data_IF_374315628902
#
_entry.id   IF_374315628902
#
_cell.length_a   1.000
_cell.length_b   1.000
_cell.length_c   1.000
_cell.angle_alpha   90.00
_cell.angle_beta   90.00
_cell.angle_gamma   90.00
#
_symmetry.space_group_name_H-M   'P 1'
#
loop_
_entity.id
_entity.type
_entity.pdbx_description
1 polymer ?
#
# COMPACT_ATOMS: atom_id res chain seq x y z
N UNK A 1 53.47 9.21 41.84
CA UNK A 1 52.90 10.00 40.69
C UNK A 1 51.72 8.74 40.26
N UNK A 2 50.21 9.85 40.68
CA UNK A 2 49.35 8.51 39.84
C UNK A 2 49.18 9.12 38.23
N UNK A 3 48.71 7.72 37.97
CA UNK A 3 48.67 8.09 36.15
C UNK A 3 47.57 8.59 36.07
N UNK A 4 48.15 9.12 34.74
CA UNK A 4 47.20 10.62 34.12
C UNK A 4 45.35 10.13 33.81
N UNK A 5 44.29 10.07 33.76
CA UNK A 5 43.45 9.85 33.15
C UNK A 5 43.66 9.67 31.91
N UNK A 6 43.09 8.44 31.09
CA UNK A 6 43.38 8.52 29.66
C UNK A 6 42.18 9.46 28.93
N UNK A 7 42.07 10.03 27.81
CA UNK A 7 41.30 10.72 27.15
C UNK A 7 40.21 10.20 26.86
N UNK A 8 39.34 10.52 27.38
CA UNK A 8 37.69 10.19 26.49
C UNK A 8 37.58 10.30 25.05
N UNK A 9 36.87 8.98 24.84
CA UNK A 9 37.09 8.69 23.33
C UNK A 9 36.17 9.45 22.53
N UNK A 10 36.74 10.36 21.33
CA UNK A 10 35.16 11.36 21.04
C UNK A 10 33.87 10.95 20.48
N UNK A 11 33.02 11.26 21.41
CA UNK A 11 31.51 11.37 21.06
C UNK A 11 31.56 11.26 19.42
N UNK A 12 31.62 10.32 18.75
CA UNK A 12 31.30 10.04 17.38
C UNK A 12 29.83 10.96 17.44
N UNK A 13 29.52 11.80 16.33
CA UNK A 13 28.35 12.53 15.68
C UNK A 13 28.23 11.28 15.11
N UNK A 14 26.72 10.64 15.51
CA UNK A 14 26.26 9.95 14.62
C UNK A 14 25.13 10.88 13.58
N UNK A 15 25.80 11.08 12.71
CA UNK A 15 25.02 11.72 11.79
C UNK A 15 23.58 11.75 11.79
N UNK A 16 22.51 12.50 11.96
CA UNK A 16 21.35 13.13 12.26
C UNK A 16 20.51 11.93 11.23
N UNK A 17 20.41 10.80 10.95
CA UNK A 17 19.48 9.76 10.90
C UNK A 17 18.11 11.04 11.09
N UNK A 18 17.91 11.63 10.86
CA UNK A 18 16.10 12.28 11.06
C UNK A 18 15.37 11.50 11.30
N UNK A 19 15.23 11.20 12.74
CA UNK A 19 14.14 9.98 13.16
C UNK A 19 12.75 10.06 12.48
N UNK A 20 12.89 10.03 11.50
CA UNK A 20 11.10 9.68 10.35
C UNK A 20 10.21 9.03 11.51
N UNK A 21 9.89 9.55 12.43
CA UNK A 21 8.70 8.82 13.28
C UNK A 21 7.80 7.83 12.56
N UNK A 22 7.51 6.74 12.45
CA UNK A 22 6.62 5.82 12.43
C UNK A 22 5.62 6.16 11.62
N UNK A 23 4.90 7.29 12.14
CA UNK A 23 3.58 7.85 11.20
C UNK A 23 3.50 8.45 10.69
N UNK A 24 4.99 9.02 10.63
CA UNK A 24 4.88 10.49 9.49
C UNK A 24 5.47 9.71 8.09
N UNK A 25 6.18 8.65 8.18
CA UNK A 25 6.31 7.76 7.03
C UNK A 25 5.64 6.65 6.16
N UNK A 26 4.28 6.57 7.49
CA UNK A 26 2.91 5.26 7.28
C UNK A 26 2.01 6.83 6.56
N UNK A 27 2.05 7.84 7.01
CA UNK A 27 1.39 8.85 6.10
C UNK A 27 1.83 9.03 4.58
N UNK A 28 3.18 9.19 4.48
CA UNK A 28 3.82 9.40 3.03
C UNK A 28 2.86 8.09 2.21
N UNK A 29 3.44 6.98 2.56
CA UNK A 29 3.03 5.26 2.45
C UNK A 29 1.94 5.70 1.39
N UNK A 30 0.69 6.43 2.26
CA UNK A 30 -0.72 6.14 2.28
C UNK A 30 -1.18 6.93 1.50
N UNK A 31 -0.65 8.14 1.14
CA UNK A 31 -0.80 9.43 0.28
C UNK A 31 -0.42 8.82 -1.17
N UNK A 32 0.80 7.96 -1.32
CA UNK A 32 1.18 6.95 -2.49
C UNK A 32 0.73 6.40 -3.08
N UNK A 33 0.02 5.06 -2.18
CA UNK A 33 -0.91 4.75 -2.46
C UNK A 33 -2.37 4.32 -3.29
N UNK A 34 -2.97 6.06 -2.63
CA UNK A 34 -4.01 6.38 -3.02
C UNK A 34 -5.06 5.90 -2.25
N UNK A 35 -4.65 5.47 -0.86
CA UNK A 35 -5.33 4.77 0.18
C UNK A 35 -6.18 6.05 0.87
N UNK A 36 -7.66 6.00 0.80
CA UNK A 36 -8.91 6.88 1.60
C UNK A 36 -8.51 6.48 2.95
N UNK A 37 -8.53 8.06 3.50
CA UNK A 37 -8.52 8.08 5.42
C UNK A 37 -9.61 7.60 5.67
N UNK A 38 -10.98 7.44 5.24
CA UNK A 38 -12.11 5.95 5.49
C UNK A 38 -11.41 4.94 5.73
N UNK A 39 -10.42 4.63 5.01
CA UNK A 39 -10.00 3.54 5.60
C UNK A 39 -9.30 2.39 5.93
N UNK A 40 -8.85 3.59 7.70
CA UNK A 40 -8.22 3.27 8.25
C UNK A 40 -7.72 4.31 9.62
N UNK A 41 -7.87 3.88 10.80
CA UNK A 41 -7.67 4.64 12.00
C UNK A 41 -6.21 4.72 13.19
N UNK A 42 -6.20 5.70 13.37
CA UNK A 42 -4.71 5.40 14.06
C UNK A 42 -5.09 6.21 15.46
N UNK A 43 -4.87 5.50 17.00
CA UNK A 43 -5.53 5.67 18.14
C UNK A 43 -7.18 5.83 18.17
N UNK A 44 -7.49 5.43 17.18
CA UNK A 44 -9.63 5.76 17.31
C UNK A 44 -9.69 4.19 17.03
N UNK A 45 -11.19 3.77 17.43
CA UNK A 45 -11.48 2.63 16.65
C UNK A 45 -12.81 3.05 15.84
N UNK A 46 -12.77 2.80 13.95
CA UNK A 46 -13.36 3.46 13.70
C UNK A 46 -14.43 2.34 12.82
N UNK A 47 -15.88 2.35 12.68
CA UNK A 47 -16.41 1.11 12.24
C UNK A 47 -15.99 0.92 10.35
N UNK A 48 -15.69 0.02 9.95
CA UNK A 48 -15.62 0.04 8.70
C UNK A 48 -14.08 -0.13 8.07
N UNK A 49 -13.32 0.53 9.40
CA UNK A 49 -12.02 0.80 8.72
C UNK A 49 -10.71 -0.31 9.74
N UNK A 50 -9.87 -0.36 9.35
CA UNK A 50 -8.81 -0.87 10.02
C UNK A 50 -7.97 -0.10 11.02
N UNK A 51 -7.99 -0.51 11.94
CA UNK A 51 -7.78 0.59 13.23
C UNK A 51 -6.35 0.08 13.84
N UNK A 52 -5.35 0.74 14.29
CA UNK A 52 -4.21 0.57 14.77
C UNK A 52 -4.23 1.37 16.27
N UNK A 53 -4.45 0.68 17.67
CA UNK A 53 -4.30 1.68 18.91
C UNK A 53 -3.41 1.08 19.98
N UNK A 54 -3.03 1.69 20.62
CA UNK A 54 -1.80 1.42 21.90
C UNK A 54 -2.82 0.56 22.70
N UNK A 55 -1.79 -0.48 23.01
CA UNK A 55 -2.45 -1.64 24.03
C UNK A 55 -1.45 -1.71 25.01
N UNK A 56 -1.71 -2.55 26.23
CA UNK A 56 -0.60 -2.94 27.02
C UNK A 56 1.02 -3.57 26.53
N UNK A 57 1.91 -2.63 26.83
CA UNK A 57 3.20 -3.24 26.11
C UNK A 57 3.67 -3.25 24.31
N UNK A 58 2.49 -2.52 23.69
CA UNK A 58 2.22 -2.73 22.37
C UNK A 58 1.94 -1.47 21.78
N UNK A 59 1.13 -2.45 20.34
CA UNK A 59 0.20 -1.94 19.58
C UNK A 59 -0.83 -3.04 18.95
N UNK A 60 -1.91 -2.93 19.06
CA UNK A 60 -2.81 -3.56 18.12
C UNK A 60 -3.49 -3.43 16.97
N UNK A 61 -3.14 -4.04 15.71
CA UNK A 61 -3.55 -3.46 14.40
C UNK A 61 -4.94 -4.97 14.33
N UNK A 62 -6.23 -4.32 13.83
CA UNK A 62 -7.37 -5.04 13.63
C UNK A 62 -8.40 -4.36 12.85
N UNK A 63 -9.58 -4.89 12.24
CA UNK A 63 -10.45 -5.17 11.17
C UNK A 63 -11.85 -4.24 12.49
N UNK A 64 -12.20 -3.26 12.29
CA UNK A 64 -13.31 -2.56 13.12
C UNK A 64 -15.00 -2.82 12.72
N UNK A 65 -15.83 -3.81 12.78
CA UNK A 65 -17.32 -4.15 12.44
C UNK A 65 -17.71 -2.92 13.21
N UNK A 66 -19.43 -3.14 13.23
CA UNK A 66 -19.87 -2.09 13.68
C UNK A 66 -20.21 -2.50 15.80
N UNK A 67 -19.73 -4.09 15.66
CA UNK A 67 -19.95 -4.62 17.01
C UNK A 67 -18.82 -5.39 17.16
N UNK A 68 -17.52 -5.47 16.67
CA UNK A 68 -16.54 -6.90 16.88
C UNK A 68 -15.60 -5.66 16.26
N UNK A 69 -14.09 -6.58 16.83
CA UNK A 69 -12.64 -6.19 16.63
C UNK A 69 -12.76 -7.96 15.62
N UNK A 70 -12.20 -7.64 14.17
CA UNK A 70 -11.93 -8.86 13.63
C UNK A 70 -10.60 -8.63 13.58
N UNK A 71 -10.06 -9.90 13.21
CA UNK A 71 -8.32 -9.86 12.59
C UNK A 71 -7.25 -9.38 13.75
N UNK A 72 -7.64 -9.75 15.12
CA UNK A 72 -6.67 -8.60 16.22
C UNK A 72 -5.41 -9.60 16.01
N UNK A 73 -4.14 -8.38 15.36
CA UNK A 73 -3.08 -8.48 15.63
C UNK A 73 -2.18 -7.70 16.78
N UNK A 74 -0.90 -8.17 17.65
CA UNK A 74 -0.43 -7.78 18.33
C UNK A 74 1.30 -7.44 17.77
N UNK A 75 1.65 -6.24 18.38
CA UNK A 75 2.94 -5.83 18.34
C UNK A 75 3.47 -5.61 18.93
N UNK A 76 4.84 -5.30 19.61
CA UNK A 76 5.34 -5.14 20.77
C UNK A 76 5.96 -3.24 19.91
N UNK A 77 6.60 -3.98 18.77
CA UNK A 77 6.98 -2.60 18.15
C UNK A 77 5.78 -1.77 17.23
N UNK A 78 6.52 -0.01 17.05
CA UNK A 78 5.33 0.86 16.39
C UNK A 78 5.73 0.54 14.95
N UNK A 79 6.93 0.75 14.77
CA UNK A 79 6.92 0.24 13.45
C UNK A 79 6.51 -1.12 12.83
N UNK A 80 6.60 -1.92 13.16
CA UNK A 80 6.11 -2.99 13.01
C UNK A 80 4.52 -3.20 12.68
N UNK A 81 3.53 -2.37 13.29
CA UNK A 81 2.22 -2.52 13.57
C UNK A 81 2.08 -1.70 12.39
N UNK A 82 2.60 -0.32 12.13
CA UNK A 82 2.50 0.84 11.14
C UNK A 82 2.84 0.16 9.52
N UNK A 83 3.99 -1.09 9.40
CA UNK A 83 4.00 -1.48 8.26
C UNK A 83 3.24 -2.85 7.74
N UNK A 84 2.67 -3.75 8.79
CA UNK A 84 1.64 -4.35 8.35
C UNK A 84 0.54 -4.04 8.43
N UNK A 85 -0.19 -2.46 9.08
CA UNK A 85 -1.82 -2.01 8.59
C UNK A 85 -1.53 -1.03 7.12
N UNK A 86 -0.13 -0.78 6.67
CA UNK A 86 -0.09 -0.60 5.16
C UNK A 86 0.02 -1.78 4.59
N UNK A 87 0.68 -2.40 4.83
CA UNK A 87 0.37 -3.90 3.95
C UNK A 87 -0.68 -4.50 3.70
N UNK A 88 -2.10 -4.93 4.83
CA UNK A 88 -2.92 -5.10 4.41
C UNK A 88 -4.19 -3.75 3.90
N UNK A 89 -3.67 -2.29 4.03
CA UNK A 89 -4.68 -1.51 3.04
C UNK A 89 -4.42 -1.67 2.05
N UNK A 90 -2.85 -1.89 1.18
CA UNK A 90 -2.28 -2.10 0.08
C UNK A 90 -2.73 -3.02 -0.68
N UNK A 91 -2.34 -3.89 -0.14
CA UNK A 91 -3.45 -5.35 -0.68
C UNK A 91 -4.52 -5.41 -0.89
N UNK A 92 -5.58 -4.74 -0.05
CA UNK A 92 -6.98 -4.20 -0.37
C UNK A 92 -7.36 -3.38 -1.67
N UNK A 93 -6.23 -2.54 -1.84
CA UNK A 93 -6.16 -1.45 -3.06
C UNK A 93 -6.15 -2.26 -4.17
N UNK A 94 -4.87 -2.57 -4.15
CA UNK A 94 -4.79 -3.82 -5.30
C UNK A 94 -5.70 -4.50 -5.71
N UNK A 95 -6.43 -5.68 -4.57
CA UNK A 95 -7.67 -6.28 -4.43
C UNK A 95 -8.46 -5.48 -5.47
N UNK A 96 -9.17 -4.40 -4.59
CA UNK A 96 -10.31 -3.39 -5.12
C UNK A 96 -9.36 -2.66 -6.64
N UNK A 97 -8.50 -2.83 -7.26
CA UNK A 97 -8.16 -2.24 -8.25
C UNK A 97 -7.81 -0.64 -8.28
N UNK A 98 -7.99 -0.46 -7.24
CA UNK A 98 -7.26 1.01 -6.93
C UNK A 98 -6.19 1.28 -6.99
N UNK A 99 -5.22 0.50 -6.51
CA UNK A 99 -3.44 0.72 -7.00
C UNK A 99 -3.38 -0.29 -7.82
N UNK A 100 -2.95 -0.63 -9.12
CA UNK A 100 -2.90 -1.15 -10.36
C UNK A 100 -0.95 -1.20 -10.07
N UNK A 101 -0.74 -2.08 -10.32
CA UNK A 101 0.84 -2.89 -10.43
C UNK A 101 1.28 -2.02 -11.55
N UNK A 102 2.38 -1.20 -11.59
CA UNK A 102 3.02 -0.84 -13.10
C UNK A 102 2.33 0.41 -13.20
N UNK A 103 0.99 1.16 -13.36
CA UNK A 103 0.83 2.05 -13.59
C UNK A 103 1.90 3.43 -13.10
N UNK A 104 2.65 4.47 -13.68
CA UNK A 104 3.27 5.28 -13.68
C UNK A 104 2.53 6.17 -12.98
N UNK A 105 2.96 6.69 -11.23
CA UNK A 105 2.01 7.32 -10.95
C UNK A 105 1.80 8.79 -11.38
N UNK A 106 0.95 9.79 -11.66
CA UNK A 106 0.50 10.97 -12.25
C UNK A 106 2.25 11.70 -12.00
N UNK A 107 3.00 11.63 -13.23
CA UNK A 107 4.17 12.46 -12.89
C UNK A 107 4.09 13.59 -12.73
N UNK A 108 3.68 14.75 -12.06
CA UNK A 108 3.95 16.13 -12.13
C UNK A 108 5.22 16.71 -12.74
N UNK A 109 5.08 15.89 -13.89
CA UNK A 109 6.23 16.44 -14.72
C UNK A 109 6.30 17.89 -15.47
N UNK A 110 6.72 18.79 -14.44
CA UNK A 110 6.88 20.22 -15.13
C UNK A 110 7.78 19.50 -16.44
N UNK A 111 7.17 19.63 -17.19
CA UNK A 111 8.34 19.52 -18.75
C UNK A 111 8.57 21.15 -19.33
N UNK A 112 9.18 21.50 -18.84
CA UNK A 112 10.59 22.72 -19.65
C UNK A 112 10.49 22.00 -21.06
N UNK A 113 10.28 22.54 -22.11
CA UNK A 113 10.07 22.11 -23.19
C UNK A 113 11.50 22.32 -23.66
N UNK A 114 11.91 21.09 -24.59
CA UNK A 114 12.60 20.69 -25.55
C UNK A 114 12.46 19.47 -26.46
N UNK A 115 12.14 20.48 -28.06
CA UNK A 115 12.06 19.77 -29.34
C UNK A 115 11.94 18.99 -29.80
N UNK A 116 10.96 18.30 -30.25
CA UNK A 116 11.27 17.87 -31.39
C UNK A 116 11.96 16.54 -31.83
N UNK A 117 11.62 15.38 -31.44
CA UNK A 117 11.58 14.17 -32.33
C UNK A 117 10.50 12.90 -32.39
N UNK A 118 10.26 13.58 -33.94
CA UNK A 118 8.81 12.47 -34.45
C UNK A 118 9.35 11.20 -34.72
N UNK A 119 8.67 10.10 -33.47
CA UNK A 119 8.94 8.71 -33.59
C UNK A 119 8.07 8.68 -34.68
N UNK A 120 8.97 7.63 -35.54
CA UNK A 120 7.63 6.44 -36.76
C UNK A 120 6.76 5.97 -36.18
N UNK A 121 5.51 6.14 -36.05
CA UNK A 121 4.28 5.39 -35.99
C UNK A 121 4.73 4.07 -36.69
N UNK A 122 4.54 2.76 -35.78
CA UNK A 122 4.63 1.58 -36.25
C UNK A 122 3.50 1.35 -37.18
N UNK A 123 3.16 0.85 -38.50
CA UNK A 123 2.52 0.02 -38.93
C UNK A 123 1.30 -0.35 -38.72
N UNK A 124 0.18 -0.02 -38.34
CA UNK A 124 -1.27 -0.64 -37.68
C UNK A 124 -1.46 -2.03 -38.52
N UNK A 125 -0.82 -2.71 -38.29
CA UNK A 125 -1.62 -4.26 -38.64
C UNK A 125 -2.16 -4.71 -38.17
N UNK A 126 -3.17 -4.88 -38.96
CA UNK A 126 -4.70 -5.85 -38.56
C UNK A 126 -4.60 -6.61 -38.04
N UNK A 127 -4.80 -6.50 -36.71
CA UNK A 127 -4.63 -8.11 -35.86
C UNK A 127 -6.11 -8.96 -36.19
N UNK A 128 -7.09 -8.22 -37.20
CA UNK A 128 -8.20 -8.90 -36.89
C UNK A 128 -8.23 -10.40 -37.81
N UNK A 129 -7.35 -10.72 -38.02
CA UNK A 129 -6.97 -12.07 -38.57
C UNK A 129 -6.54 -13.18 -38.30
N UNK A 130 -6.49 -12.90 -36.85
CA UNK A 130 -5.45 -14.26 -35.67
C UNK A 130 -6.76 -14.26 -34.80
N UNK A 131 -7.98 -13.88 -34.57
CA UNK A 131 -8.65 -14.46 -33.57
C UNK A 131 -9.29 -15.66 -34.23
N UNK A 132 -9.26 -17.21 -33.77
CA UNK A 132 -9.74 -18.08 -33.49
C UNK A 132 -11.06 -17.46 -32.76
N UNK A 133 -12.41 -18.03 -34.18
CA UNK A 133 -13.80 -18.10 -33.98
C UNK A 133 -13.97 -18.75 -32.60
N UNK A 134 -14.26 -18.68 -31.96
CA UNK A 134 -15.19 -19.25 -30.75
C UNK A 134 -16.28 -19.79 -30.96
N UNK A 135 -16.50 -20.93 -31.88
CA UNK A 135 -17.42 -21.58 -31.19
C UNK A 135 -18.11 -21.44 -29.85
N UNK A 136 -19.48 -20.69 -30.16
CA UNK A 136 -20.84 -20.41 -29.01
C UNK A 136 -20.89 -21.72 -28.63
N UNK A 137 -21.08 -22.23 -27.87
CA UNK A 137 -21.67 -23.67 -27.39
C UNK A 137 -23.22 -23.23 -27.39
N UNK A 138 -23.92 -24.65 -27.90
CA UNK A 138 -25.09 -24.74 -28.09
C UNK A 138 -25.76 -25.03 -27.31
N UNK A 139 -26.72 -23.74 -26.93
CA UNK A 139 -28.08 -23.15 -25.77
C UNK A 139 -27.77 -24.61 -25.58
N UNK A 140 -28.14 -24.84 -23.58
CA UNK A 140 -28.56 -25.85 -23.14
C UNK A 140 -29.70 -25.90 -22.96
N UNK A 141 -30.89 -26.97 -23.35
CA UNK A 141 -32.34 -26.58 -22.82
C UNK A 141 -32.61 -26.47 -21.60
N UNK A 142 -34.05 -26.13 -21.03
CA UNK A 142 -33.69 -25.74 -19.87
C UNK A 142 -34.46 -27.21 -18.93
N UNK A 143 -34.13 -27.39 -17.57
CA UNK A 143 -34.66 -28.71 -17.65
C UNK A 143 -36.48 -28.78 -17.09
N UNK A 144 -36.74 -29.79 -17.33
CA UNK A 144 -38.28 -29.74 -17.49
C UNK A 144 -38.97 -30.28 -16.11
N UNK A 145 -39.50 -29.48 -15.58
CA UNK A 145 -39.94 -29.78 -14.12
C UNK A 145 -41.07 -30.41 -13.96
N UNK A 146 -40.48 -31.83 -13.86
CA UNK A 146 -42.07 -32.50 -13.52
C UNK A 146 -42.75 -33.21 -12.45
N UNK A 147 -44.10 -32.38 -12.19
CA UNK A 147 -44.89 -32.65 -11.42
C UNK A 147 -44.92 -34.03 -10.59
#
# INVERSE_FOLDING_TARGET
MPPAPLPAPPSGRRSGRRDRVPQSVFGELLSLAAIPHSAYAVDEEVPGAMCLVKADGGFEVFSRTDDARLDVRFFEDEEAAYFYLFGVLAAEAVRSGRLQPGQPGPVNGHVNGSRGHRAPTPPTENISKYLPRKKLPKSVPPPVIVN
#
